data_IF_303417754989
#
_entry.id   IF_303417754989
#
_cell.length_a   1.000
_cell.length_b   1.000
_cell.length_c   1.000
_cell.angle_alpha   90.00
_cell.angle_beta   90.00
_cell.angle_gamma   90.00
#
_symmetry.space_group_name_H-M   'P 1'
#
loop_
_entity.id
_entity.type
_entity.pdbx_description
1 polymer ?
#
# COMPACT_ATOMS: atom_id res chain seq x y z
N UNK A 1 0.47 -10.36 -10.30
CA UNK A 1 -0.39 -9.84 -8.88
C UNK A 1 -0.88 -8.31 -8.59
N UNK A 2 -0.39 -7.68 -9.32
CA UNK A 2 -0.59 -6.11 -9.17
C UNK A 2 -1.60 -5.69 -10.18
N UNK A 3 -1.75 -6.14 -11.15
CA UNK A 3 -3.12 -6.06 -12.14
C UNK A 3 -4.03 -6.70 -11.62
N UNK A 4 -4.10 -8.26 -11.13
CA UNK A 4 -5.13 -8.83 -10.36
C UNK A 4 -5.69 -8.15 -9.29
N UNK A 5 -4.96 -7.26 -8.28
CA UNK A 5 -5.49 -6.74 -7.17
C UNK A 5 -6.36 -5.32 -7.45
N UNK A 6 -5.32 -4.58 -8.55
CA UNK A 6 -5.80 -3.15 -9.46
C UNK A 6 -7.21 -3.52 -10.02
N UNK A 7 -7.41 -4.47 -10.98
CA UNK A 7 -8.72 -4.84 -11.27
C UNK A 7 -10.33 -5.23 -10.35
N UNK A 8 -9.56 -5.66 -9.13
CA UNK A 8 -10.89 -5.60 -8.29
C UNK A 8 -11.23 -3.89 -8.01
N UNK A 9 -11.19 -3.48 -8.39
CA UNK A 9 -11.21 -1.86 -8.31
C UNK A 9 -11.29 -1.15 -9.35
N UNK A 10 -12.60 -0.41 -9.02
CA UNK A 10 -13.25 0.76 -10.64
C UNK A 10 -12.28 1.79 -10.62
N UNK A 11 -11.79 2.04 -11.73
CA UNK A 11 -11.11 2.72 -12.22
C UNK A 11 -10.85 4.09 -11.92
N UNK A 12 -12.49 4.66 -11.42
CA UNK A 12 -12.06 6.08 -11.20
C UNK A 12 -12.15 6.45 -9.51
N UNK A 13 -12.14 5.11 -8.98
CA UNK A 13 -12.11 4.51 -7.09
C UNK A 13 -11.16 5.73 -6.55
N UNK A 14 -11.81 5.89 -5.57
CA UNK A 14 -10.21 6.62 -4.54
C UNK A 14 -9.04 5.70 -4.47
N UNK A 15 -9.71 4.05 -4.10
CA UNK A 15 -8.89 2.90 -3.71
C UNK A 15 -8.08 3.02 -5.21
N UNK A 16 -8.60 2.78 -5.86
CA UNK A 16 -7.93 2.19 -7.58
C UNK A 16 -6.48 3.42 -7.18
N UNK A 17 -6.90 4.49 -7.09
CA UNK A 17 -5.62 5.74 -7.43
C UNK A 17 -4.90 5.72 -6.14
N UNK A 18 -5.22 5.35 -5.27
CA UNK A 18 -4.17 5.05 -4.05
C UNK A 18 -3.30 4.36 -3.87
N UNK A 19 -4.21 2.97 -4.15
CA UNK A 19 -2.74 1.42 -4.54
C UNK A 19 -2.61 2.11 -5.79
N UNK A 20 -2.58 2.16 -6.84
CA UNK A 20 -1.54 2.66 -8.18
C UNK A 20 -0.64 3.67 -7.74
N UNK A 21 -1.01 4.67 -6.84
CA UNK A 21 0.10 5.64 -6.59
C UNK A 21 1.52 4.76 -5.78
N UNK A 22 0.84 4.37 -4.28
CA UNK A 22 1.64 4.31 -3.28
C UNK A 22 1.88 1.91 -3.57
N UNK A 23 1.64 1.81 -4.80
CA UNK A 23 2.28 0.40 -5.25
C UNK A 23 3.48 0.36 -4.58
N UNK A 24 4.38 1.17 -5.07
CA UNK A 24 6.23 1.02 -4.35
C UNK A 24 5.94 0.99 -3.11
N UNK A 25 5.43 1.28 -2.41
CA UNK A 25 5.41 1.15 -0.80
C UNK A 25 4.97 -0.15 -0.18
N UNK A 26 4.30 -0.68 -1.29
CA UNK A 26 3.58 -2.00 -0.44
C UNK A 26 4.55 -3.26 -0.48
N UNK A 27 5.14 -2.43 -1.74
CA UNK A 27 6.64 -3.55 -2.25
C UNK A 27 8.23 -3.18 -1.44
N UNK A 28 7.92 -2.17 -0.54
CA UNK A 28 9.12 -1.64 0.61
C UNK A 28 9.43 -2.74 1.40
N UNK A 29 10.70 -3.07 1.84
CA UNK A 29 10.76 -3.90 2.95
C UNK A 29 10.18 -2.39 4.45
N UNK A 30 9.21 -3.43 5.23
CA UNK A 30 8.62 -2.97 6.38
C UNK A 30 9.24 -2.15 6.95
N UNK A 31 10.44 -2.60 7.11
CA UNK A 31 11.80 -1.87 8.49
C UNK A 31 12.43 -0.99 7.85
N UNK A 32 12.42 -0.47 6.71
CA UNK A 32 12.76 0.86 5.75
C UNK A 32 11.79 1.68 5.75
N UNK A 33 10.75 1.39 5.72
CA UNK A 33 9.52 2.62 6.41
C UNK A 33 10.00 4.36 6.91
N UNK A 34 10.46 4.89 6.25
CA UNK A 34 10.57 6.51 7.26
C UNK A 34 8.79 6.64 7.91
N UNK A 35 9.55 7.13 8.76
CA UNK A 35 8.42 8.07 10.07
C UNK A 35 8.37 9.34 9.79
N UNK A 36 8.82 9.62 8.74
CA UNK A 36 9.11 11.24 8.37
C UNK A 36 7.03 11.25 7.50
N UNK A 37 6.56 11.94 8.36
CA UNK A 37 5.15 12.56 7.69
C UNK A 37 5.60 13.39 6.59
N UNK A 38 4.32 13.70 5.51
CA UNK A 38 4.88 14.58 4.38
C UNK A 38 3.61 14.73 4.20
N UNK A 39 2.68 15.65 3.36
CA UNK A 39 1.43 15.90 3.05
C UNK A 39 1.41 15.54 1.51
N UNK A 40 -0.24 14.29 1.78
CA UNK A 40 -0.16 13.49 0.81
C UNK A 40 -1.26 14.11 0.24
N UNK A 41 -1.14 14.28 -1.06
CA UNK A 41 -2.66 14.58 -2.06
C UNK A 41 -3.66 13.48 -2.25
N UNK A 42 -3.95 12.70 -2.61
CA UNK A 42 -4.33 11.20 -2.38
C UNK A 42 -5.31 11.96 -1.01
N UNK A 43 -4.76 11.44 0.58
CA UNK A 43 -5.76 11.60 1.22
C UNK A 43 -5.65 13.05 2.22
N UNK A 44 -5.10 13.85 1.53
CA UNK A 44 -5.21 15.47 1.57
C UNK A 44 -4.93 15.91 3.45
N UNK A 45 -3.90 15.02 3.71
CA UNK A 45 -3.39 15.29 5.42
C UNK A 45 -1.92 14.77 5.41
N UNK A 46 -1.42 15.07 6.06
CA UNK A 46 0.16 14.88 6.68
C UNK A 46 0.01 13.48 6.71
N UNK A 47 1.18 12.25 6.13
CA UNK A 47 0.89 10.91 6.82
C UNK A 47 2.55 10.47 6.12
N UNK A 48 2.81 9.54 7.40
CA UNK A 48 3.71 8.77 7.43
C UNK A 48 3.60 7.59 6.20
N UNK A 49 4.57 6.93 5.94
CA UNK A 49 4.27 5.93 5.16
C UNK A 49 4.02 4.42 5.35
N UNK A 50 4.14 4.15 6.77
CA UNK A 50 3.52 3.42 7.51
C UNK A 50 1.95 3.72 7.91
N UNK A 51 1.67 4.73 8.13
CA UNK A 51 0.04 5.34 8.24
C UNK A 51 -0.12 4.98 6.15
N UNK A 52 0.20 5.22 5.30
CA UNK A 52 -0.48 5.20 4.21
C UNK A 52 -0.68 3.88 3.65
N UNK A 53 0.42 2.45 4.14
CA UNK A 53 0.01 1.45 3.97
C UNK A 53 -0.73 0.41 5.05
N UNK A 54 -0.94 1.22 5.96
CA UNK A 54 -2.35 0.91 6.74
C UNK A 54 -3.64 0.72 6.46
N UNK A 55 -3.92 2.42 5.74
CA UNK A 55 -4.63 2.63 5.08
C UNK A 55 -5.34 1.98 3.73
N UNK A 56 -4.04 1.69 2.88
CA UNK A 56 -4.05 0.91 1.31
C UNK A 56 -4.47 -0.85 2.15
N UNK A 57 -3.72 -1.46 3.20
CA UNK A 57 -4.20 -2.36 3.82
C UNK A 57 -5.34 -2.76 4.65
N UNK A 58 -6.49 -1.34 4.67
CA UNK A 58 -7.38 -1.31 5.25
C UNK A 58 -8.81 -1.70 4.22
N UNK A 59 -8.24 -1.44 2.80
CA UNK A 59 -9.06 -1.68 1.59
C UNK A 59 -9.45 -2.84 1.14
N UNK A 60 -8.77 -4.15 1.59
CA UNK A 60 -8.81 -5.42 1.05
C UNK A 60 -8.43 -6.00 1.99
N UNK A 61 -8.84 -7.62 2.78
CA UNK A 61 -8.13 -8.56 3.17
C UNK A 61 -7.19 -9.11 2.42
N UNK A 62 -7.46 -9.52 1.02
CA UNK A 62 -7.16 -9.94 -0.11
C UNK A 62 -5.29 -9.08 0.15
N UNK A 63 -5.61 -7.45 -0.58
CA UNK A 63 -4.90 -7.04 -0.46
C UNK A 63 -3.53 -7.18 0.83
N UNK A 64 -3.97 -7.19 2.15
CA UNK A 64 -3.44 -7.40 3.17
C UNK A 64 -2.93 -9.04 3.42
N UNK A 65 -3.06 -10.02 3.24
CA UNK A 65 -2.46 -11.54 2.80
C UNK A 65 -1.40 -11.04 1.79
N UNK A 66 -1.91 -10.88 0.46
CA UNK A 66 -0.46 -10.50 -0.44
C UNK A 66 0.43 -9.75 0.30
N UNK A 67 0.34 -8.68 0.80
CA UNK A 67 1.67 -7.88 1.35
C UNK A 67 2.33 -9.00 2.77
N UNK A 68 1.42 -9.44 3.09
CA UNK A 68 1.40 -10.21 4.49
C UNK A 68 3.04 -11.63 3.75
N UNK A 69 2.44 -12.28 2.97
CA UNK A 69 2.99 -13.19 1.93
C UNK A 69 4.78 -12.69 1.73
N UNK A 70 4.44 -11.51 0.83
CA UNK A 70 5.32 -10.62 0.36
C UNK A 70 6.39 -9.90 1.12
N UNK A 71 6.11 -9.99 2.58
CA UNK A 71 7.35 -9.72 3.30
C UNK A 71 7.85 -10.55 4.18
N UNK A 72 6.95 -11.60 4.03
CA UNK A 72 7.71 -12.99 4.75
C UNK A 72 8.68 -13.24 3.71
N UNK A 73 8.44 -13.49 2.43
CA UNK A 73 9.08 -13.54 1.28
C UNK A 73 10.86 -12.90 0.75
N UNK A 74 10.52 -11.70 1.28
CA UNK A 74 11.66 -10.42 1.54
C UNK A 74 12.45 -10.73 2.97
N UNK A 75 11.64 -11.64 4.07
CA UNK A 75 12.66 -11.45 5.52
C UNK A 75 13.35 -12.98 5.50
N UNK A 76 12.41 -14.09 5.03
CA UNK A 76 13.28 -15.46 4.40
C UNK A 76 14.64 -15.70 3.34
N UNK A 77 14.40 -15.27 2.32
CA UNK A 77 15.76 -15.33 1.65
C UNK A 77 15.97 -14.44 1.35
#
# INVERSE_FOLDING_TARGET
MRVQIMNQYHRKSHEYKAIKRYWKLIQQDSRKLSDKGFYRPTFRMHLTNKEILDKLLSYSEDLKHHYQLYQLLLFHF
#
